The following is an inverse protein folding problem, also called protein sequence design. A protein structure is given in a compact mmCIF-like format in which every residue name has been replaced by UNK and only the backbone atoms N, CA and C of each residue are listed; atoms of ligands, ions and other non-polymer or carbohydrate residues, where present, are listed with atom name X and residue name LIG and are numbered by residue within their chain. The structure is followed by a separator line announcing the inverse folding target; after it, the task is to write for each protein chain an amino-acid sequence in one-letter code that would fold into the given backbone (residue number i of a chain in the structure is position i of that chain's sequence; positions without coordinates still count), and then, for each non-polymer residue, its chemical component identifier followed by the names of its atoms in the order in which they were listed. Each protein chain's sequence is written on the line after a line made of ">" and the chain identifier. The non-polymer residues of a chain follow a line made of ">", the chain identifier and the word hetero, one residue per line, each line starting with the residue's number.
data_IF_121532137198
#
_entry.id   IF_121532137198
#
_cell.length_a   1.000
_cell.length_b   1.000
_cell.length_c   1.000
_cell.angle_alpha   90.00
_cell.angle_beta   90.00
_cell.angle_gamma   90.00
#
_symmetry.space_group_name_H-M   'P 1'
#
loop_
_entity.id
_entity.type
_entity.pdbx_description
1 polymer ?
#
# COMPACT_ATOMS: atom_id res chain seq x y z
N UNK A 1 0.61 -26.44 -15.60
CA UNK A 1 1.70 -27.36 -14.73
C UNK A 1 2.06 -26.98 -13.42
N UNK A 2 1.64 -25.94 -12.99
CA UNK A 2 2.19 -25.31 -11.93
C UNK A 2 1.59 -24.74 -10.49
N UNK A 3 0.95 -25.61 -9.80
CA UNK A 3 -0.71 -25.22 -9.05
C UNK A 3 -0.20 -26.24 -7.81
N UNK A 4 1.34 -26.52 -7.39
CA UNK A 4 1.51 -26.91 -6.01
C UNK A 4 3.14 -26.37 -5.96
N UNK A 5 3.16 -25.84 -4.82
CA UNK A 5 4.59 -25.92 -3.76
C UNK A 5 5.27 -26.70 -4.17
N UNK A 6 5.15 -28.47 -4.55
CA UNK A 6 5.82 -29.34 -4.83
C UNK A 6 6.70 -28.90 -6.15
N UNK A 7 5.44 -28.72 -7.01
CA UNK A 7 6.14 -28.71 -8.71
C UNK A 7 7.32 -27.45 -8.26
N UNK A 8 6.74 -26.01 -7.62
CA UNK A 8 7.26 -24.92 -7.64
C UNK A 8 9.10 -25.25 -7.14
N UNK A 9 8.71 -26.08 -6.47
CA UNK A 9 10.41 -26.49 -5.55
C UNK A 9 11.19 -27.48 -7.18
N UNK A 10 10.48 -28.11 -7.48
CA UNK A 10 10.92 -29.34 -8.62
C UNK A 10 11.17 -27.83 -9.70
N UNK A 11 10.50 -27.09 -9.99
CA UNK A 11 11.15 -26.14 -11.26
C UNK A 11 12.02 -25.59 -10.98
N UNK A 12 12.17 -24.61 -9.58
CA UNK A 12 13.43 -23.86 -8.74
C UNK A 12 14.75 -24.66 -8.77
N UNK A 13 14.63 -26.08 -8.74
CA UNK A 13 16.04 -27.13 -8.62
C UNK A 13 16.14 -27.13 -10.38
N UNK A 14 14.99 -27.35 -11.04
CA UNK A 14 15.68 -27.69 -12.59
C UNK A 14 16.57 -26.50 -13.01
N UNK A 15 15.84 -25.23 -12.70
CA UNK A 15 16.27 -23.36 -13.15
C UNK A 15 17.62 -23.56 -12.89
N UNK A 16 17.68 -23.62 -11.77
CA UNK A 16 19.01 -23.46 -10.83
C UNK A 16 18.62 -22.68 -9.91
N UNK A 17 17.53 -21.85 -9.56
CA UNK A 17 17.66 -20.49 -9.23
C UNK A 17 17.13 -20.36 -7.56
N UNK A 18 17.45 -21.99 -6.76
CA UNK A 18 17.17 -22.46 -5.23
C UNK A 18 17.66 -20.75 -4.45
N UNK A 19 18.75 -20.54 -4.54
CA UNK A 19 19.50 -18.98 -3.77
C UNK A 19 18.67 -17.98 -3.91
N UNK A 20 18.20 -17.88 -4.79
CA UNK A 20 17.51 -16.21 -5.24
C UNK A 20 16.06 -15.81 -4.84
N UNK A 21 15.10 -17.50 -5.08
CA UNK A 21 13.48 -17.22 -4.57
C UNK A 21 13.40 -18.42 -3.95
N UNK A 22 12.15 -17.99 -2.79
CA UNK A 22 11.73 -19.30 -2.59
C UNK A 22 10.76 -20.02 -3.29
N UNK A 23 10.06 -21.77 -3.01
CA UNK A 23 9.59 -21.96 -3.83
C UNK A 23 7.77 -21.23 -3.71
N UNK A 24 7.61 -20.46 -2.37
CA UNK A 24 6.84 -19.61 -2.16
C UNK A 24 6.74 -18.43 -2.78
N UNK A 25 7.71 -17.53 -3.15
CA UNK A 25 8.15 -16.70 -3.53
C UNK A 25 7.58 -17.15 -4.98
N UNK A 26 7.96 -17.62 -6.24
CA UNK A 26 7.98 -18.57 -7.29
C UNK A 26 6.34 -18.51 -7.60
N UNK A 27 5.55 -19.07 -7.00
CA UNK A 27 4.64 -19.40 -6.74
C UNK A 27 3.53 -17.92 -6.98
N UNK A 28 3.81 -17.03 -6.01
CA UNK A 28 3.42 -15.54 -5.66
C UNK A 28 4.14 -14.89 -7.11
N UNK A 29 4.81 -15.06 -7.51
CA UNK A 29 5.33 -14.88 -8.82
C UNK A 29 4.29 -14.99 -10.06
N UNK A 30 4.10 -16.42 -9.84
CA UNK A 30 3.48 -17.27 -11.03
C UNK A 30 1.88 -16.82 -11.04
N UNK A 31 1.45 -16.22 -9.94
CA UNK A 31 -0.22 -16.03 -9.69
C UNK A 31 0.01 -14.53 -10.04
N UNK A 32 0.83 -13.61 -9.77
CA UNK A 32 0.54 -12.57 -10.40
C UNK A 32 1.09 -12.12 -11.97
N UNK A 33 1.82 -13.21 -12.44
CA UNK A 33 1.67 -13.58 -14.02
C UNK A 33 -0.05 -13.40 -14.68
N UNK A 34 -0.34 -14.74 -13.97
CA UNK A 34 -1.33 -15.10 -14.12
C UNK A 34 -2.82 -14.42 -14.15
N UNK A 35 -2.50 -13.36 -13.09
CA UNK A 35 -3.48 -11.81 -13.09
C UNK A 35 -3.13 -10.91 -14.04
N UNK A 36 -2.07 -10.86 -14.31
CA UNK A 36 -2.03 -9.72 -15.46
C UNK A 36 -2.41 -10.39 -16.94
N UNK A 37 -2.09 -11.53 -17.02
CA UNK A 37 -2.50 -12.32 -18.24
C UNK A 37 -3.82 -12.32 -18.56
N UNK A 38 -5.05 -12.46 -17.29
CA UNK A 38 -6.02 -12.24 -17.10
C UNK A 38 -6.86 -10.70 -17.29
N UNK A 39 -6.30 -9.92 -17.20
CA UNK A 39 -6.49 -8.63 -17.23
C UNK A 39 -5.91 -8.17 -18.56
N UNK A 40 -5.29 -8.58 -19.33
CA UNK A 40 -5.07 -8.43 -20.19
C UNK A 40 -5.80 -9.61 -21.54
N UNK A 41 -6.06 -10.79 -21.30
CA UNK A 41 -7.06 -11.29 -22.11
C UNK A 41 -8.20 -11.08 -22.15
N UNK A 42 -9.00 -10.49 -21.28
CA UNK A 42 -10.59 -10.49 -20.41
C UNK A 42 -10.55 -8.96 -20.23
N UNK A 43 -10.26 -7.66 -21.05
CA UNK A 43 -10.50 -6.31 -20.90
C UNK A 43 -11.88 -6.11 -20.61
N UNK A 44 -11.95 -5.08 -19.26
CA UNK A 44 -13.56 -4.67 -19.81
C UNK A 44 -14.19 -4.30 -21.17
N UNK A 45 -15.49 -4.73 -21.45
CA UNK A 45 -16.30 -4.23 -22.45
C UNK A 45 -16.55 -2.67 -22.89
N UNK A 46 -15.50 -2.62 -24.53
CA UNK A 46 -15.09 -1.37 -24.93
C UNK A 46 -13.86 -0.66 -24.65
N UNK A 47 -12.37 -1.86 -24.00
CA UNK A 47 -11.43 -1.41 -24.67
C UNK A 47 -10.84 -2.41 -25.55
N UNK A 48 -9.86 -2.13 -26.26
CA UNK A 48 -9.13 -3.30 -27.89
C UNK A 48 -8.13 -3.63 -26.62
N UNK A 49 -7.78 -4.99 -27.17
CA UNK A 49 -6.72 -5.79 -26.69
C UNK A 49 -5.07 -5.58 -26.74
N UNK A 50 -4.75 -4.77 -26.52
CA UNK A 50 -3.11 -4.36 -26.39
C UNK A 50 -2.18 -5.57 -25.84
N UNK A 51 -2.33 -6.34 -26.66
CA UNK A 51 -1.72 -7.99 -26.78
C UNK A 51 -0.35 -8.03 -26.41
N UNK A 52 0.36 -6.95 -27.39
CA UNK A 52 2.08 -6.23 -27.07
C UNK A 52 2.12 -5.48 -25.82
N UNK A 53 1.46 -4.73 -25.38
CA UNK A 53 1.80 -4.27 -24.25
C UNK A 53 2.46 -4.70 -22.78
N UNK A 54 2.56 -6.17 -23.36
CA UNK A 54 3.25 -6.75 -21.98
C UNK A 54 3.95 -8.00 -23.01
N UNK A 55 5.52 -7.78 -23.25
CA UNK A 55 6.82 -8.76 -23.75
C UNK A 55 6.16 -9.87 -23.30
N UNK A 56 5.65 -10.51 -22.08
CA UNK A 56 5.59 -11.88 -21.82
C UNK A 56 3.94 -12.29 -21.92
N UNK A 57 3.46 -11.66 -22.83
CA UNK A 57 1.95 -12.52 -23.06
C UNK A 57 2.09 -13.69 -23.86
N UNK A 58 2.92 -13.10 -24.85
CA UNK A 58 2.89 -15.13 -25.81
C UNK A 58 3.55 -16.19 -25.05
N UNK A 59 4.68 -15.45 -24.01
CA UNK A 59 4.81 -16.82 -23.48
C UNK A 59 3.91 -17.05 -22.52
N UNK A 60 3.16 -16.37 -21.71
CA UNK A 60 2.51 -16.78 -20.57
C UNK A 60 1.08 -17.51 -21.35
N UNK A 61 0.93 -16.97 -22.49
CA UNK A 61 -0.29 -17.27 -23.49
C UNK A 61 0.07 -18.72 -24.14
N UNK A 62 1.10 -19.03 -24.57
CA UNK A 62 1.84 -20.51 -24.84
C UNK A 62 2.21 -21.55 -23.85
N UNK A 63 2.37 -20.99 -22.61
CA UNK A 63 2.32 -21.88 -20.76
C UNK A 63 1.16 -22.15 -20.54
N UNK A 64 -0.24 -21.05 -20.87
CA UNK A 64 -1.45 -21.77 -20.54
C UNK A 64 -2.30 -22.15 -21.82
N UNK A 65 -2.01 -21.99 -22.88
CA UNK A 65 -3.19 -22.86 -23.89
C UNK A 65 -2.51 -24.13 -24.47
N UNK A 66 -1.02 -24.53 -23.48
CA UNK A 66 -1.06 -25.62 -23.56
C UNK A 66 -0.49 -26.57 -25.11
N UNK A 67 0.65 -25.46 -25.67
CA UNK A 67 1.03 -25.78 -27.40
C UNK A 67 2.01 -26.36 -26.84
N UNK A 68 2.34 -27.34 -27.37
CA UNK A 68 3.28 -28.04 -26.84
C UNK A 68 5.10 -27.52 -27.77
N UNK A 69 5.69 -26.81 -27.62
CA UNK A 69 7.35 -26.33 -27.69
C UNK A 69 7.35 -27.43 -28.75
N UNK A 70 7.44 -26.88 -29.99
CA UNK A 70 7.51 -27.03 -31.31
C UNK A 70 9.33 -27.08 -31.21
N UNK A 71 9.81 -28.13 -30.46
CA UNK A 71 10.62 -28.92 -31.07
C UNK A 71 11.30 -29.67 -31.94
N UNK A 72 11.54 -28.37 -33.17
CA UNK A 72 12.47 -28.44 -33.84
C UNK A 72 13.68 -26.90 -34.21
N UNK A 73 14.16 -27.26 -33.26
CA UNK A 73 15.60 -26.45 -33.45
C UNK A 73 16.60 -27.54 -33.05
N UNK A 74 17.10 -27.95 -34.06
CA UNK A 74 18.31 -28.89 -34.36
C UNK A 74 19.63 -29.29 -32.91
N UNK A 75 19.01 -30.52 -32.70
CA UNK A 75 20.70 -31.19 -32.49
C UNK A 75 21.71 -30.85 -33.79
N UNK A 76 22.54 -30.28 -33.78
CA UNK A 76 23.61 -30.17 -34.35
C UNK A 76 24.56 -31.80 -33.80
N UNK A 77 24.32 -32.74 -34.67
CA UNK A 77 25.35 -34.08 -34.66
C UNK A 77 26.24 -33.39 -35.07
N UNK A 78 27.75 -33.13 -34.57
CA UNK A 78 28.92 -33.09 -34.74
C UNK A 78 29.48 -34.61 -34.89
N UNK A 79 29.49 -35.36 -35.97
CA UNK A 79 30.10 -36.03 -35.97
C UNK A 79 31.53 -36.07 -36.67
N UNK A 80 32.66 -36.56 -35.40
CA UNK A 80 33.77 -36.54 -35.54
C UNK A 80 34.47 -37.04 -37.38
N UNK A 81 35.52 -36.82 -37.93
CA UNK A 81 35.93 -37.25 -39.19
C UNK A 81 36.63 -38.41 -38.75
N UNK A 82 36.76 -39.76 -38.95
CA UNK A 82 37.94 -40.60 -38.80
C UNK A 82 38.79 -40.10 -40.11
N UNK A 83 40.44 -40.45 -39.74
CA UNK A 83 41.26 -40.89 -40.03
C UNK A 83 40.94 -41.34 -41.62
N UNK A 84 42.07 -40.95 -42.63
CA UNK A 84 42.51 -41.77 -43.64
C UNK A 84 44.11 -41.49 -43.49
N UNK A 85 44.84 -42.86 -43.19
CA UNK A 85 45.85 -42.63 -43.49
C UNK A 85 46.31 -43.20 -44.75
N UNK A 86 47.65 -42.25 -45.37
CA UNK A 86 48.46 -43.33 -46.44
C UNK A 86 48.79 -42.81 -47.72
N UNK A 87 49.84 -42.57 -48.21
CA UNK A 87 50.75 -42.58 -49.66
C UNK A 87 50.23 -41.44 -50.59
N UNK A 88 51.31 -40.65 -50.51
CA UNK A 88 52.18 -40.53 -51.26
C UNK A 88 53.67 -39.50 -50.74
N UNK A 89 54.43 -40.36 -50.60
CA UNK A 89 55.88 -40.41 -51.72
C UNK A 89 57.08 -39.76 -51.10
N UNK A 90 57.77 -40.45 -50.00
CA UNK A 90 59.34 -39.98 -50.27
C UNK A 90 59.98 -39.81 -50.92
N UNK A 91 60.35 -38.82 -51.98
CA UNK A 91 61.21 -38.45 -52.92
C UNK A 91 61.90 -37.15 -53.02
N UNK A 92 63.38 -37.34 -52.84
CA UNK A 92 64.18 -36.34 -52.83
C UNK A 92 64.26 -35.91 -51.69
N UNK A 93 65.30 -36.24 -51.27
CA UNK A 93 66.69 -35.47 -50.07
C UNK A 93 67.59 -34.60 -51.23
N UNK A 94 67.74 -33.16 -50.49
CA UNK A 94 68.85 -32.88 -50.48
C UNK A 94 69.60 -31.29 -49.76
N UNK A 95 70.18 -31.11 -48.84
CA UNK A 95 70.32 -30.31 -48.04
C UNK A 95 70.48 -28.77 -48.43
N UNK A 96 70.02 -28.03 -48.03
CA UNK A 96 71.24 -26.56 -47.84
C UNK A 96 70.28 -25.95 -46.60
N UNK A 97 71.56 -25.68 -45.38
CA UNK A 97 71.09 -24.91 -44.41
C UNK A 97 71.29 -23.43 -44.58
N UNK A 98 69.60 -22.32 -44.12
CA UNK A 98 70.57 -21.00 -43.79
C UNK A 98 69.50 -20.50 -43.52
N UNK A 99 69.64 -19.31 -42.66
CA UNK A 99 68.28 -18.16 -41.82
C UNK A 99 66.96 -18.43 -41.77
N UNK A 100 66.41 -18.42 -40.68
CA UNK A 100 64.66 -18.14 -40.45
C UNK A 100 65.13 -16.82 -40.34
N UNK A 101 63.69 -16.19 -41.25
CA UNK A 101 62.59 -14.76 -40.29
C UNK A 101 61.94 -15.42 -40.08
N UNK A 102 61.82 -15.02 -38.22
CA UNK A 102 60.39 -14.85 -37.56
C UNK A 102 58.82 -14.52 -38.62
N UNK A 103 57.93 -15.01 -38.58
CA UNK A 103 56.64 -14.73 -38.96
C UNK A 103 56.10 -13.45 -38.15
N UNK A 104 55.32 -12.69 -38.68
CA UNK A 104 54.88 -11.69 -37.52
C UNK A 104 53.23 -12.60 -36.94
N UNK A 105 53.57 -12.94 -35.72
CA UNK A 105 52.71 -14.20 -34.89
C UNK A 105 51.31 -12.67 -34.92
N UNK A 106 50.11 -13.06 -35.31
CA UNK A 106 49.28 -12.54 -35.54
C UNK A 106 48.21 -13.14 -34.20
N UNK A 107 48.87 -14.28 -33.55
CA UNK A 107 48.23 -14.48 -32.04
C UNK A 107 48.13 -13.22 -31.04
N UNK A 108 49.28 -12.56 -31.22
CA UNK A 108 49.80 -11.56 -29.62
C UNK A 108 48.53 -10.66 -29.21
N UNK A 109 47.47 -10.44 -30.67
CA UNK A 109 46.65 -9.50 -31.19
C UNK A 109 45.03 -9.90 -30.36
N UNK A 110 45.06 -11.18 -30.79
CA UNK A 110 43.89 -11.73 -30.33
C UNK A 110 43.86 -11.85 -29.04
N UNK A 111 45.20 -13.11 -28.01
CA UNK A 111 45.26 -12.56 -26.45
C UNK A 111 44.65 -11.51 -25.68
N UNK A 112 45.66 -10.59 -26.36
CA UNK A 112 45.05 -9.21 -25.94
C UNK A 112 43.32 -8.64 -26.27
N UNK A 113 43.04 -9.08 -27.26
CA UNK A 113 41.40 -8.92 -27.11
C UNK A 113 40.72 -9.89 -26.32
N UNK A 114 40.71 -11.04 -26.02
CA UNK A 114 40.25 -11.60 -24.97
C UNK A 114 40.64 -11.73 -23.33
N UNK A 115 41.53 -10.82 -23.40
CA UNK A 115 41.94 -10.30 -21.98
C UNK A 115 41.27 -9.24 -22.08
N UNK A 116 41.02 -8.07 -22.38
CA UNK A 116 40.09 -7.28 -22.66
C UNK A 116 38.67 -7.13 -22.25
N UNK A 117 38.56 -8.80 -22.63
CA UNK A 117 36.96 -8.96 -22.79
C UNK A 117 36.67 -9.18 -21.30
N UNK A 118 37.61 -10.42 -20.90
CA UNK A 118 37.81 -10.65 -19.48
C UNK A 118 37.29 -9.23 -18.61
N UNK A 119 38.52 -8.68 -18.70
CA UNK A 119 38.27 -7.01 -17.79
C UNK A 119 36.65 -6.52 -17.77
N UNK A 120 36.36 -6.35 -19.25
CA UNK A 120 35.23 -5.90 -19.33
C UNK A 120 33.60 -6.44 -18.34
N UNK A 121 34.30 -7.99 -18.91
CA UNK A 121 33.09 -8.54 -17.97
C UNK A 121 33.12 -8.63 -16.34
N UNK A 122 34.43 -8.83 -15.84
CA UNK A 122 34.81 -8.22 -14.43
C UNK A 122 34.24 -7.19 -14.30
N UNK A 123 34.03 -5.90 -14.67
CA UNK A 123 33.76 -4.87 -14.92
C UNK A 123 31.92 -4.84 -14.62
N UNK A 124 31.21 -5.75 -15.60
CA UNK A 124 30.49 -5.52 -15.36
C UNK A 124 29.75 -6.78 -14.35
N UNK A 125 30.22 -7.66 -13.79
CA UNK A 125 29.90 -8.43 -12.61
C UNK A 125 30.14 -7.42 -11.29
N UNK A 126 31.11 -6.36 -11.16
CA UNK A 126 31.82 -5.81 -9.95
C UNK A 126 29.99 -4.94 -10.37
N UNK A 127 29.93 -4.15 -11.57
CA UNK A 127 28.62 -3.21 -11.38
C UNK A 127 27.45 -3.69 -10.89
N UNK A 128 27.10 -4.98 -11.33
CA UNK A 128 25.83 -5.89 -11.05
C UNK A 128 26.55 -6.52 -9.41
N UNK A 129 26.95 -6.29 -8.75
CA UNK A 129 26.99 -6.74 -7.56
C UNK A 129 26.95 -5.25 -6.60
N UNK A 130 27.37 -4.37 -7.13
CA UNK A 130 26.89 -3.00 -6.43
C UNK A 130 25.29 -2.56 -6.32
N UNK A 131 24.90 -2.59 -7.84
CA UNK A 131 23.46 -2.37 -7.68
C UNK A 131 22.66 -3.59 -6.90
N UNK A 132 22.90 -4.72 -7.06
CA UNK A 132 22.41 -5.33 -5.80
C UNK A 132 22.29 -4.93 -4.77
N UNK A 133 23.49 -4.46 -4.18
CA UNK A 133 23.93 -4.21 -3.00
C UNK A 133 23.04 -2.72 -2.69
N UNK A 134 22.88 -1.76 -3.92
CA UNK A 134 21.74 -0.92 -3.31
C UNK A 134 20.44 -1.05 -3.15
N UNK A 135 19.87 -2.71 -4.13
CA UNK A 135 18.87 -2.84 -4.28
C UNK A 135 18.48 -3.71 -2.43
N UNK A 136 19.39 -4.60 -2.50
CA UNK A 136 19.21 -4.68 -0.77
C UNK A 136 19.38 -4.04 0.29
N UNK A 137 20.12 -2.66 -0.06
CA UNK A 137 20.10 -1.27 0.89
C UNK A 137 18.96 -1.05 0.99
N UNK A 138 17.90 -0.56 -0.52
CA UNK A 138 16.42 -0.15 -0.34
C UNK A 138 14.95 -0.78 0.51
N UNK A 139 15.58 -2.21 0.13
CA UNK A 139 14.85 -3.99 0.43
C UNK A 139 14.59 -3.28 2.55
N UNK A 140 15.92 -2.87 2.98
CA UNK A 140 16.24 -2.85 4.22
C UNK A 140 15.88 -1.47 4.86
N UNK A 141 15.59 -0.48 4.02
CA UNK A 141 15.02 0.95 4.21
C UNK A 141 13.88 0.65 4.44
N UNK A 142 13.02 0.20 3.42
CA UNK A 142 11.75 0.15 3.35
C UNK A 142 11.28 -1.00 4.47
N UNK A 143 12.14 -1.92 4.35
CA UNK A 143 11.27 -2.60 6.02
C UNK A 143 11.61 -2.06 7.26
N UNK A 144 12.34 -1.19 7.37
CA UNK A 144 12.08 -0.40 8.65
C UNK A 144 11.06 1.02 8.03
N UNK A 145 11.52 1.51 7.48
CA UNK A 145 9.66 2.44 7.37
C UNK A 145 8.58 1.84 7.59
N UNK A 146 8.51 0.62 7.31
CA UNK A 146 6.96 -0.63 7.20
C UNK A 146 7.22 -0.43 9.04
N UNK A 147 8.19 -0.89 9.92
CA UNK A 147 7.99 -1.11 10.77
C UNK A 147 7.68 0.58 12.03
N UNK A 148 8.43 1.54 11.37
CA UNK A 148 7.98 2.93 11.95
C UNK A 148 6.33 2.70 11.58
N UNK A 149 6.21 3.03 10.43
CA UNK A 149 4.58 3.13 10.01
C UNK A 149 4.00 2.42 11.14
N UNK A 150 3.97 0.69 11.45
CA UNK A 150 3.41 -0.11 12.68
C UNK A 150 3.20 0.83 13.76
N UNK A 151 4.57 1.18 14.34
CA UNK A 151 4.41 2.22 15.37
C UNK A 151 3.76 2.61 15.59
N UNK A 152 3.67 3.85 14.61
CA UNK A 152 3.02 4.75 14.30
C UNK A 152 1.01 4.71 14.52
N UNK A 153 0.69 3.34 13.31
CA UNK A 153 -0.53 3.16 13.83
C UNK A 153 -0.99 2.29 15.05
N UNK A 154 -0.08 2.05 15.90
CA UNK A 154 -0.27 1.40 16.94
C UNK A 154 -0.53 2.89 18.03
N UNK A 155 0.53 3.80 18.03
CA UNK A 155 0.44 4.79 18.69
C UNK A 155 -1.06 5.62 18.54
N UNK A 156 -1.42 6.30 17.65
CA UNK A 156 -2.84 6.17 16.78
C UNK A 156 -4.09 6.00 17.61
N UNK A 157 -3.90 3.96 17.10
CA UNK A 157 -4.98 3.47 17.99
C UNK A 157 -5.03 3.72 19.65
N UNK A 158 -4.18 3.85 20.08
CA UNK A 158 -3.96 4.52 21.62
C UNK A 158 -4.28 5.56 22.05
N UNK A 159 -4.35 6.60 20.95
CA UNK A 159 -5.19 7.61 21.03
C UNK A 159 -6.48 7.73 21.16
N UNK A 160 -7.10 6.97 20.13
CA UNK A 160 -7.51 7.39 20.09
C UNK A 160 -8.80 6.40 21.09
N UNK A 161 -8.16 5.63 21.05
CA UNK A 161 -9.11 5.08 22.69
C UNK A 161 -8.95 5.55 23.83
N UNK A 162 -7.96 6.79 24.16
CA UNK A 162 -7.98 7.53 25.08
C UNK A 162 -8.75 8.86 24.72
N UNK A 163 -9.01 9.20 23.37
CA UNK A 163 -10.18 10.34 23.18
C UNK A 163 -11.37 9.36 23.11
N UNK A 164 -11.55 8.31 23.17
CA UNK A 164 -12.71 7.67 23.23
C UNK A 164 -13.49 7.78 24.96
N UNK A 165 -12.48 8.11 25.93
CA UNK A 165 -12.63 8.06 26.79
C UNK A 165 -12.66 9.36 27.53
N UNK A 166 -12.04 10.37 26.98
CA UNK A 166 -12.55 11.54 26.96
C UNK A 166 -13.84 11.81 26.78
N UNK A 167 -14.35 11.19 25.94
CA UNK A 167 -15.45 11.95 25.19
C UNK A 167 -16.51 11.12 26.27
N UNK A 168 -16.76 9.60 26.82
CA UNK A 168 -17.44 8.97 27.70
C UNK A 168 -17.42 9.94 29.10
N UNK A 169 -15.90 10.78 29.62
CA UNK A 169 -16.22 11.84 30.21
C UNK A 169 -16.95 12.93 30.54
N UNK A 170 -16.68 13.62 29.01
CA UNK A 170 -17.26 14.86 28.92
C UNK A 170 -18.81 14.57 29.24
N UNK A 171 -19.08 13.09 28.32
CA UNK A 171 -20.72 13.15 28.39
C UNK A 171 -21.32 12.65 29.89
N UNK A 172 -20.81 12.44 31.20
CA UNK A 172 -20.95 12.03 32.19
C UNK A 172 -20.65 13.45 33.09
N UNK A 173 -20.36 14.50 32.92
CA UNK A 173 -19.92 15.68 33.07
C UNK A 173 -21.52 16.85 32.56
N UNK A 174 -21.52 16.30 31.41
CA UNK A 174 -22.59 17.05 30.96
C UNK A 174 -23.80 16.71 31.56
N UNK A 175 -24.14 15.37 31.74
CA UNK A 175 -25.19 14.89 32.43
C UNK A 175 -25.19 15.51 34.08
N UNK A 176 -24.74 15.76 34.47
CA UNK A 176 -24.20 16.79 35.56
C UNK A 176 -24.87 17.80 35.86
N UNK A 177 -24.28 18.61 34.70
CA UNK A 177 -24.45 19.88 34.47
C UNK A 177 -26.19 20.16 34.42
N UNK A 178 -26.55 19.17 33.58
CA UNK A 178 -27.91 19.04 33.17
C UNK A 178 -28.91 19.28 34.31
N UNK A 179 -28.48 18.37 35.46
CA UNK A 179 -29.34 17.96 36.82
C UNK A 179 -28.94 18.98 37.62
N UNK A 180 -27.74 19.67 37.51
CA UNK A 180 -27.46 21.60 38.76
C UNK A 180 -28.31 22.43 37.54
N UNK A 181 -28.65 22.34 36.57
CA UNK A 181 -29.45 23.48 35.88
C UNK A 181 -31.17 22.92 36.49
N UNK A 182 -31.59 22.05 36.40
CA UNK A 182 -32.64 21.03 36.45
C UNK A 182 -33.10 21.99 37.58
N UNK A 183 -31.68 21.76 38.66
CA UNK A 183 -31.88 21.96 40.38
C UNK A 183 -32.02 23.94 40.63
N UNK A 184 -31.39 24.69 39.51
CA UNK A 184 -31.39 25.45 39.77
C UNK A 184 -33.07 26.64 39.16
N UNK A 185 -33.26 25.53 38.12
CA UNK A 185 -34.50 26.29 37.82
C UNK A 185 -35.67 26.00 38.95
N UNK A 186 -35.64 24.68 39.37
CA UNK A 186 -36.48 24.68 40.80
C UNK A 186 -36.33 25.93 41.65
N UNK A 187 -35.30 25.88 42.55
CA UNK A 187 -35.16 26.63 43.20
C UNK A 187 -35.51 28.39 42.93
N UNK A 188 -35.13 28.64 41.79
CA UNK A 188 -35.50 29.96 40.76
C UNK A 188 -37.17 29.75 41.06
N UNK A 189 -38.04 29.12 40.15
CA UNK A 189 -39.40 28.62 40.68
C UNK A 189 -40.10 28.64 41.76
N UNK A 190 -39.15 28.17 42.93
CA UNK A 190 -39.42 28.66 44.54
C UNK A 190 -39.13 29.75 45.01
N UNK A 191 -37.90 30.76 44.41
CA UNK A 191 -37.79 32.10 44.88
C UNK A 191 -38.60 32.73 44.16
N UNK A 192 -39.67 32.59 42.83
CA UNK A 192 -41.07 33.57 41.89
C UNK A 192 -42.06 33.46 43.22
N UNK A 193 -42.24 32.16 43.78
CA UNK A 193 -43.62 32.23 44.25
C UNK A 193 -43.13 32.57 45.46
N UNK A 194 -42.17 32.43 46.42
CA UNK A 194 -42.11 33.08 47.88
C UNK A 194 -42.19 34.78 47.29
N UNK A 195 -41.57 35.28 46.24
CA UNK A 195 -41.68 36.85 46.29
C UNK A 195 -43.15 37.10 45.67
N UNK A 196 -43.92 36.22 45.34
CA UNK A 196 -44.97 36.26 44.86
C UNK A 196 -45.95 36.34 46.34
N UNK A 197 -45.92 35.81 47.33
CA UNK A 197 -46.17 35.56 48.00
C UNK A 197 -45.84 36.81 49.16
N UNK A 198 -44.91 37.03 48.88
CA UNK A 198 -44.73 38.53 49.93
C UNK A 198 -45.58 40.16 48.71
N UNK A 199 -45.08 39.53 47.73
CA UNK A 199 -46.16 41.06 47.27
C UNK A 199 -47.38 41.08 47.14
N UNK A 200 -48.10 39.82 47.38
CA UNK A 200 -49.64 39.90 47.57
C UNK A 200 -49.84 39.91 49.18
N UNK A 201 -48.89 39.52 50.37
CA UNK A 201 -48.97 40.21 51.57
C UNK A 201 -48.86 41.44 51.76
N UNK A 202 -48.03 41.72 50.95
CA UNK A 202 -47.62 43.47 51.07
C UNK A 202 -48.78 44.31 50.35
N UNK A 203 -50.02 43.63 49.21
CA UNK A 203 -50.55 44.16 48.75
C UNK A 203 -52.01 44.57 49.93
N UNK A 204 -52.09 42.92 50.13
CA UNK A 204 -53.13 43.09 51.48
C UNK A 204 -53.11 43.85 52.31
N UNK A 205 -51.95 43.99 52.88
CA UNK A 205 -51.47 44.99 53.67
C UNK A 205 -51.78 46.15 53.32
N UNK A 206 -51.22 46.92 52.39
CA UNK A 206 -51.49 48.02 51.98
C UNK A 206 -53.10 48.39 51.64
N UNK A 207 -54.08 47.22 51.47
CA UNK A 207 -55.28 47.29 50.93
C UNK A 207 -55.84 47.71 53.06
N UNK A 208 -55.24 46.86 53.78
CA UNK A 208 -55.89 47.29 55.28
C UNK A 208 -55.52 48.33 55.81
N UNK A 209 -54.34 48.78 55.44
CA UNK A 209 -54.14 50.34 56.02
C UNK A 209 -54.72 51.35 55.02
N UNK A 210 -55.97 51.09 53.94
CA UNK A 210 -56.29 51.90 53.22
C UNK A 210 -57.53 52.39 54.38
N UNK A 211 -58.01 53.58 54.37
CA UNK A 211 -59.24 54.51 55.02
C UNK A 211 -60.51 53.78 54.71
N UNK A 212 -61.33 53.40 55.38
CA UNK A 212 -62.84 52.72 54.72
C UNK A 212 -63.43 53.55 53.70
N UNK A 213 -63.19 55.27 54.52
CA UNK A 213 -63.99 56.28 53.40
C UNK A 213 -63.67 56.26 51.92
N UNK A 214 -62.40 56.23 52.18
CA UNK A 214 -61.51 55.94 50.45
C UNK A 214 -61.89 55.29 49.54
N UNK A 215 -62.44 53.59 50.16
CA UNK A 215 -62.76 52.36 49.08
C UNK A 215 -64.20 52.62 48.71
N UNK A 216 -65.12 53.60 49.02
CA UNK A 216 -66.56 53.91 48.91
C UNK A 216 -66.16 54.96 48.47
N UNK A 217 -65.56 56.24 47.82
CA UNK A 217 -65.21 56.96 47.21
C UNK A 217 -64.95 56.45 45.67
N UNK A 218 -64.62 55.18 45.45
CA UNK A 218 -63.76 54.97 44.40
C UNK A 218 -65.33 53.84 43.67
N UNK A 219 -66.29 53.20 44.71
CA UNK A 219 -66.97 52.12 44.24
C UNK A 219 -68.28 53.15 43.96
N UNK A 220 -68.77 54.52 44.30
CA UNK A 220 -69.92 55.41 43.92
C UNK A 220 -69.55 55.39 42.74
N UNK A 221 -68.38 56.08 42.06
CA UNK A 221 -68.49 56.03 40.59
C UNK A 221 -68.01 54.88 39.55
N UNK A 222 -68.13 53.71 40.08
CA UNK A 222 -68.70 52.80 39.58
C UNK A 222 -70.66 52.38 39.22
N UNK A 223 -71.08 52.76 39.94
CA UNK A 223 -72.17 52.43 39.82
C UNK A 223 -73.00 53.89 39.91
N UNK A 224 -72.38 55.08 39.18
CA UNK A 224 -73.04 56.05 38.80
C UNK A 224 -73.68 55.54 37.10
N UNK A 225 -75.01 55.21 37.35
CA UNK A 225 -75.60 54.82 35.66
C UNK A 225 -75.30 55.96 34.96
N UNK A 226 -74.78 55.67 33.46
CA UNK A 226 -74.53 56.56 32.33
C UNK A 226 -76.36 57.31 32.19
N UNK A 227 -76.96 57.22 32.72
CA UNK A 227 -78.56 57.42 32.22
C UNK A 227 -79.03 59.02 32.89
N UNK A 228 -78.09 59.84 33.86
CA UNK A 228 -78.49 60.96 34.98
C UNK A 228 -77.78 62.45 34.32
N UNK A 229 -77.67 62.26 32.37
CA UNK A 229 -76.69 62.92 32.18
C UNK A 229 -77.96 63.16 30.39
N UNK A 230 -79.18 63.72 30.89
CA UNK A 230 -79.64 64.17 29.62
C UNK A 230 -79.41 65.87 29.37
#
# INVERSE_FOLDING_TARGET
>A
MVNSVVSCRAIRKEMGIQGALTPQQLKKKWDNLKDKYRALKNPPVGMETQTNSWRWFHLMDEAMSGARPSLLRDRVHVSPPARNESQTALLYAAHVPDEAPPPPSCSAREDGAACRRLEALQREWRALEAEQAEFDGELIALERDRELLSRDTAALERDRVLLERDREVLDRDRVVLDRDRAFLDRDRAFLDRDREVVLQTRFYQRLMDLDPDQLEGRQRLVDLDPDQFS
#
